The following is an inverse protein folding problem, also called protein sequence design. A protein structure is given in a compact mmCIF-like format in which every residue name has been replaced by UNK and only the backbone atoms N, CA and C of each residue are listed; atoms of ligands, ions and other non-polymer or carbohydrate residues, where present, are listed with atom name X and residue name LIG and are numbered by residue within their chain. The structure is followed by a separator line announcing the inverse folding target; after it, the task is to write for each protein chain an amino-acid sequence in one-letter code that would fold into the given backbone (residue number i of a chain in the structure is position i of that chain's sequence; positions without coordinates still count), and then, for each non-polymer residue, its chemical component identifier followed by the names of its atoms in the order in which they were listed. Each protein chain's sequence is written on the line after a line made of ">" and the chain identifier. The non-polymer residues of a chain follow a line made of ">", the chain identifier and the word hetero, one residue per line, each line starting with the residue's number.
data_IF_747673410197
#
_entry.id   IF_747673410197
#
_cell.length_a   1.000
_cell.length_b   1.000
_cell.length_c   1.000
_cell.angle_alpha   90.00
_cell.angle_beta   90.00
_cell.angle_gamma   90.00
#
_symmetry.space_group_name_H-M   'P 1'
#
loop_
_entity.id
_entity.type
_entity.pdbx_description
1 polymer ?
#
# COMPACT_ATOMS: atom_id res chain seq x y z
N UNK A 1 -10.32 29.00 2.41
CA UNK A 1 -11.22 28.12 2.94
C UNK A 1 -10.73 26.90 2.44
N UNK A 2 -9.92 25.67 3.37
CA UNK A 2 -8.98 24.96 3.23
C UNK A 2 -9.74 23.41 2.64
N UNK A 3 -9.83 23.42 1.40
CA UNK A 3 -10.74 21.79 0.78
C UNK A 3 -10.58 20.68 1.73
N UNK A 4 -11.89 19.98 2.24
CA UNK A 4 -11.25 19.01 3.19
C UNK A 4 -10.74 17.85 2.12
N UNK A 5 -10.11 17.37 2.21
CA UNK A 5 -8.73 16.46 1.38
C UNK A 5 -9.93 14.99 1.12
N UNK A 6 -10.04 14.63 2.40
CA UNK A 6 -11.02 14.15 2.47
C UNK A 6 -12.03 13.35 1.42
N UNK A 7 -12.68 14.89 1.48
CA UNK A 7 -13.73 14.52 0.10
C UNK A 7 -13.52 14.19 -1.43
N UNK A 8 -11.74 14.97 -1.65
CA UNK A 8 -11.48 14.62 -2.97
C UNK A 8 -10.68 13.07 -3.04
N UNK A 9 -10.50 12.73 -1.68
CA UNK A 9 -10.11 11.06 -1.96
C UNK A 9 -11.33 10.08 -2.25
N UNK A 10 -12.50 10.51 -1.25
CA UNK A 10 -13.33 9.80 -1.67
C UNK A 10 -13.99 10.03 -2.90
N UNK A 11 -13.63 10.67 -3.50
CA UNK A 11 -14.49 11.10 -4.88
C UNK A 11 -13.39 10.07 -6.12
N UNK A 12 -12.23 10.09 -5.40
CA UNK A 12 -11.05 9.75 -6.38
C UNK A 12 -10.96 8.29 -6.50
N UNK A 13 -11.66 7.59 -5.19
CA UNK A 13 -12.24 6.00 -4.64
C UNK A 13 -13.27 5.64 -5.55
N UNK A 14 -14.45 6.54 -5.27
CA UNK A 14 -15.78 6.38 -6.37
C UNK A 14 -15.67 6.25 -7.74
N UNK A 15 -14.52 6.64 -8.27
CA UNK A 15 -14.68 6.83 -9.75
C UNK A 15 -14.27 5.02 -10.05
N UNK A 16 -13.13 4.45 -8.68
CA UNK A 16 -13.09 3.14 -9.18
C UNK A 16 -13.62 1.79 -8.72
N UNK A 17 -14.48 2.36 -7.80
CA UNK A 17 -15.64 1.39 -7.78
C UNK A 17 -17.36 1.79 -7.77
N UNK A 18 -17.82 1.10 -8.84
CA UNK A 18 -19.09 0.97 -9.04
C UNK A 18 -20.30 0.89 -7.87
N UNK A 19 -19.92 0.38 -6.75
CA UNK A 19 -20.15 -0.45 -5.58
C UNK A 19 -20.01 0.78 -4.61
N UNK A 20 -21.20 0.95 -3.39
CA UNK A 20 -20.96 1.91 -2.44
C UNK A 20 -20.54 0.76 -1.46
N UNK A 21 -20.65 -0.31 -1.11
CA UNK A 21 -19.75 -1.73 -0.55
C UNK A 21 -18.77 -2.06 -0.94
N UNK A 22 -18.12 -1.98 -1.62
CA UNK A 22 -16.73 -2.36 -2.30
C UNK A 22 -15.44 -1.90 -1.60
N UNK A 23 -15.03 -2.72 -1.35
CA UNK A 23 -13.55 -2.58 -0.50
C UNK A 23 -12.46 -2.07 -1.42
N UNK A 24 -11.56 -0.81 -1.43
CA UNK A 24 -10.39 -0.56 -2.05
C UNK A 24 -9.37 -0.81 -0.85
N UNK A 25 -8.23 -1.93 -1.31
CA UNK A 25 -7.07 -2.25 -0.75
C UNK A 25 -6.15 -0.95 -1.89
N UNK A 26 -5.10 0.10 -0.75
CA UNK A 26 -4.45 0.63 -1.08
C UNK A 26 -3.41 0.82 -0.84
N UNK A 27 -2.01 0.11 -1.78
CA UNK A 27 -0.80 -0.05 -1.38
C UNK A 27 0.12 0.76 -1.68
N UNK A 28 1.04 1.94 -0.35
CA UNK A 28 1.56 3.25 -1.13
C UNK A 28 3.08 2.72 -0.32
N UNK A 29 3.59 3.82 -1.05
CA UNK A 29 4.82 3.97 -0.35
C UNK A 29 4.77 4.47 1.26
N UNK A 30 5.77 4.06 2.48
CA UNK A 30 5.69 4.75 3.75
C UNK A 30 5.81 6.47 3.53
N UNK A 31 6.30 6.98 2.63
CA UNK A 31 6.66 8.30 2.85
C UNK A 31 5.57 8.96 2.18
N UNK A 32 4.17 8.71 2.03
CA UNK A 32 3.51 8.98 1.66
C UNK A 32 2.60 11.09 2.10
N UNK A 33 2.47 11.32 1.85
CA UNK A 33 1.89 13.12 1.91
C UNK A 33 1.35 12.99 2.85
N UNK A 34 1.18 13.22 4.15
CA UNK A 34 0.81 13.48 5.60
C UNK A 34 -0.89 13.90 5.58
N UNK A 35 -1.00 14.45 4.49
CA UNK A 35 -3.05 15.04 4.44
C UNK A 35 -3.64 13.82 3.61
N UNK A 36 -2.31 13.15 2.84
CA UNK A 36 -3.19 11.75 2.20
C UNK A 36 -3.39 10.57 3.06
N UNK A 37 -2.51 10.67 4.35
CA UNK A 37 -2.82 9.58 5.50
C UNK A 37 -3.58 10.02 6.27
N UNK A 38 -3.74 11.40 6.38
CA UNK A 38 -5.34 11.78 7.47
C UNK A 38 -6.28 11.73 6.78
N UNK A 39 -6.45 12.05 5.32
CA UNK A 39 -7.53 11.60 4.91
C UNK A 39 -8.20 10.47 4.49
N UNK A 40 -7.29 9.45 3.99
CA UNK A 40 -7.58 7.76 3.91
C UNK A 40 -8.52 7.41 5.53
N UNK A 41 -7.84 7.66 6.92
CA UNK A 41 -8.37 7.39 8.03
C UNK A 41 -9.99 7.38 7.99
N UNK A 42 -10.66 8.57 7.55
CA UNK A 42 -11.72 8.63 7.40
C UNK A 42 -12.81 7.90 6.83
N UNK A 43 -12.17 7.06 5.65
CA UNK A 43 -13.03 6.36 4.66
C UNK A 43 -13.19 5.09 4.49
N UNK A 44 -13.88 4.67 5.03
CA UNK A 44 -14.61 3.55 5.55
C UNK A 44 -14.31 2.36 4.44
N UNK A 45 -14.43 2.62 3.32
CA UNK A 45 -14.30 1.58 1.96
C UNK A 45 -12.74 1.50 1.61
N UNK A 46 -11.64 1.98 2.50
CA UNK A 46 -10.29 1.59 1.99
C UNK A 46 -9.52 1.12 3.11
N UNK A 47 -8.92 -0.38 2.87
CA UNK A 47 -8.08 -0.28 3.34
C UNK A 47 -6.18 -0.35 2.47
N UNK A 48 -5.58 0.49 3.90
CA UNK A 48 -4.39 0.91 3.18
C UNK A 48 -3.44 0.00 4.14
N UNK A 49 -2.17 -0.12 3.16
CA UNK A 49 -1.45 -0.72 3.49
C UNK A 49 0.29 0.04 2.93
N UNK A 50 1.14 0.35 3.61
CA UNK A 50 2.44 0.48 2.82
C UNK A 50 3.19 -0.93 2.88
N UNK A 51 4.91 -1.34 2.39
CA UNK A 51 5.29 -2.09 1.81
C UNK A 51 5.98 -3.19 2.73
N UNK A 52 5.33 -2.89 4.09
CA UNK A 52 6.03 -3.52 5.50
C UNK A 52 4.67 -3.79 5.99
N UNK A 53 3.53 -3.52 5.95
CA UNK A 53 2.09 -3.87 6.44
C UNK A 53 1.24 -4.37 6.02
N UNK A 54 1.62 -4.58 4.67
CA UNK A 54 0.48 -5.57 4.02
C UNK A 54 0.33 -7.22 4.15
N UNK A 55 -0.98 -7.30 4.34
CA UNK A 55 -0.93 -8.55 4.70
C UNK A 55 -2.11 -8.98 3.88
N UNK A 56 -1.89 -10.28 3.53
CA UNK A 56 -2.72 -11.46 2.40
C UNK A 56 -4.44 -11.11 2.74
N UNK A 57 -4.93 -11.56 3.85
CA UNK A 57 -6.07 -11.26 4.41
C UNK A 57 -6.53 -10.09 4.26
N UNK A 58 -6.22 -9.14 4.14
CA UNK A 58 -6.52 -7.30 3.47
C UNK A 58 -6.86 -8.02 1.75
N UNK A 59 -6.11 -8.43 1.10
CA UNK A 59 -6.09 -8.58 -0.27
C UNK A 59 -7.65 -9.21 -0.45
N UNK A 60 -7.63 -10.34 0.05
CA UNK A 60 -8.55 -11.57 0.16
C UNK A 60 -10.12 -10.91 0.31
N UNK A 61 -9.70 -9.29 1.41
CA UNK A 61 -11.02 -9.20 1.54
C UNK A 61 -11.60 -7.66 0.86
N UNK A 62 -10.43 -7.49 -0.36
CA UNK A 62 -10.12 -6.15 -1.14
C UNK A 62 -11.27 -6.72 -2.46
N UNK A 63 -12.43 -5.67 -3.02
CA UNK A 63 -12.86 -6.04 -3.99
C UNK A 63 -12.03 -5.54 -5.22
N UNK A 64 -11.11 -4.12 -5.12
CA UNK A 64 -10.33 -3.85 -5.66
C UNK A 64 -8.74 -3.53 -4.89
N UNK A 65 -7.75 -3.81 -5.78
CA UNK A 65 -5.86 -3.23 -5.35
C UNK A 65 -5.81 -2.05 -6.14
N UNK A 66 -5.52 -1.31 -5.18
CA UNK A 66 -4.78 0.11 -5.81
C UNK A 66 -3.19 -0.20 -5.39
N UNK A 67 -2.01 -0.25 -6.33
CA UNK A 67 -0.78 0.01 -6.27
C UNK A 67 -0.21 1.13 -6.81
N UNK A 68 0.21 2.13 -5.88
CA UNK A 68 1.76 2.86 -6.08
C UNK A 68 2.51 2.70 -6.82
N UNK A 69 3.18 3.43 -7.94
CA UNK A 69 4.39 2.60 -8.36
C UNK A 69 5.24 2.78 -7.32
N UNK A 70 5.72 3.91 -6.46
CA UNK A 70 6.66 3.84 -5.24
C UNK A 70 6.51 2.31 -4.04
N UNK A 71 4.92 2.56 -4.38
CA UNK A 71 4.63 1.22 -2.91
C UNK A 71 5.14 0.18 -3.75
N UNK A 72 4.64 0.04 -5.13
CA UNK A 72 5.42 -1.72 -5.72
C UNK A 72 6.89 -1.37 -5.74
N UNK A 73 7.30 -0.93 -5.61
CA UNK A 73 8.88 -1.11 -5.36
C UNK A 73 9.73 -1.33 -4.56
N UNK A 74 9.28 -0.70 -3.16
CA UNK A 74 9.34 -1.11 -2.19
C UNK A 74 8.96 -2.42 -1.58
N UNK A 75 7.65 -2.77 -2.22
CA UNK A 75 7.36 -3.75 -1.26
C UNK A 75 8.08 -5.42 -2.38
N UNK A 76 8.27 -5.09 -3.41
CA UNK A 76 9.34 -6.21 -3.94
C UNK A 76 10.60 -6.04 -3.81
N UNK A 77 11.54 -4.71 -3.32
CA UNK A 77 12.38 -4.77 -2.32
C UNK A 77 12.39 -5.19 -1.30
N UNK A 78 11.17 -5.31 -0.68
CA UNK A 78 10.93 -5.75 0.96
C UNK A 78 10.56 -7.70 0.79
N UNK A 79 9.95 -7.89 -0.12
CA UNK A 79 9.59 -9.53 -0.69
C UNK A 79 11.48 -10.08 -0.84
N UNK A 80 12.08 -9.38 -1.41
CA UNK A 80 12.99 -9.96 -1.81
C UNK A 80 14.23 -9.95 -0.33
N UNK A 81 13.97 -9.01 0.03
CA UNK A 81 14.70 -8.75 1.41
C UNK A 81 14.37 -10.06 2.75
N UNK A 82 13.06 -9.95 2.81
CA UNK A 82 12.42 -11.32 3.48
C UNK A 82 13.00 -12.80 3.01
N UNK A 83 12.70 -12.66 1.59
CA UNK A 83 13.57 -14.33 1.10
C UNK A 83 14.84 -14.24 1.73
N UNK A 84 15.33 -13.54 1.00
CA UNK A 84 16.91 -13.74 1.51
C UNK A 84 17.03 -13.92 3.09
N UNK A 85 16.58 -13.15 3.82
CA UNK A 85 16.39 -13.61 5.37
C UNK A 85 16.33 -14.99 5.92
N UNK A 86 14.79 -15.72 5.05
CA UNK A 86 14.42 -16.90 5.84
C UNK A 86 14.50 -17.60 4.88
N UNK A 87 15.60 -17.48 3.51
CA UNK A 87 16.15 -19.03 2.99
C UNK A 87 17.17 -18.59 2.58
N UNK A 88 18.45 -18.02 3.92
CA UNK A 88 19.98 -18.05 3.35
C UNK A 88 20.50 -19.30 3.83
N UNK A 89 20.79 -19.70 2.13
CA UNK A 89 21.85 -20.68 2.13
C UNK A 89 23.37 -20.49 2.15
N UNK A 90 24.00 -20.97 2.98
CA UNK A 90 25.21 -20.83 3.49
C UNK A 90 26.27 -20.17 2.34
N UNK A 91 25.89 -20.27 1.11
CA UNK A 91 25.99 -20.16 -0.53
C UNK A 91 25.71 -19.06 -1.24
N UNK A 92 24.95 -18.27 -0.65
CA UNK A 92 24.25 -17.24 -1.40
C UNK A 92 25.16 -15.98 -1.27
N UNK A 93 25.40 -15.37 -2.31
CA UNK A 93 25.85 -14.10 -1.96
C UNK A 93 25.64 -12.84 -1.28
N UNK A 94 26.38 -12.16 -0.20
CA UNK A 94 25.32 -11.51 0.20
C UNK A 94 24.69 -9.99 -0.41
N UNK A 95 24.12 -9.92 0.25
CA UNK A 95 23.05 -8.21 -0.68
C UNK A 95 24.44 -7.03 -0.44
N UNK A 96 25.26 -6.74 -1.20
CA UNK A 96 25.79 -5.52 -1.22
C UNK A 96 24.86 -4.57 -1.55
N UNK A 97 24.51 -4.15 -0.40
CA UNK A 97 24.37 -2.16 -0.04
C UNK A 97 24.74 -1.07 -0.58
N UNK A 98 24.20 -0.83 -2.13
CA UNK A 98 25.14 -0.15 -2.28
C UNK A 98 24.75 1.12 -1.58
N UNK A 99 26.11 1.61 -1.03
CA UNK A 99 25.99 3.21 -0.41
C UNK A 99 26.22 3.98 -1.20
#
# INVERSE_FOLDING_TARGET
>A
MAEAKTKIAAAALRKHLHDDRAIMCVLTSRNCDPNFAKAQRNIQQMLWHDSYSLDVASLFKADRILITQRGLEELVENIYKTMYVAYRHPSMPSLETKT
#
